data_IF_007172198335
#
_entry.id   IF_007172198335
#
_cell.length_a   1.000
_cell.length_b   1.000
_cell.length_c   1.000
_cell.angle_alpha   90.00
_cell.angle_beta   90.00
_cell.angle_gamma   90.00
#
_symmetry.space_group_name_H-M   'P 1'
#
loop_
_entity.id
_entity.type
_entity.pdbx_description
1 polymer ?
#
# COMPACT_ATOMS: atom_id res chain seq x y z
N UNK A 1 -4.72 2.29 20.34
CA UNK A 1 -4.64 2.40 18.82
C UNK A 1 -3.62 1.16 17.90
N UNK A 2 -3.09 1.14 16.98
CA UNK A 2 -1.92 0.61 16.26
C UNK A 2 -0.80 0.97 17.13
N UNK A 3 0.17 -0.25 16.93
CA UNK A 3 1.24 -0.13 16.99
C UNK A 3 2.36 0.88 16.23
N UNK A 4 1.84 0.52 15.00
CA UNK A 4 2.85 1.10 13.68
C UNK A 4 2.15 1.37 12.71
N UNK A 5 2.80 0.98 11.67
CA UNK A 5 1.94 1.10 9.98
C UNK A 5 3.24 0.30 9.25
N UNK A 6 2.71 0.02 8.29
CA UNK A 6 3.76 -0.22 7.13
C UNK A 6 2.64 0.03 6.17
N UNK A 7 3.83 1.25 5.41
CA UNK A 7 3.85 2.32 4.17
C UNK A 7 3.48 0.79 2.88
N UNK A 8 2.36 1.29 1.90
CA UNK A 8 2.49 0.46 0.22
C UNK A 8 3.62 0.49 -0.25
N UNK A 9 4.03 -0.29 -0.84
CA UNK A 9 4.94 -0.07 -1.67
C UNK A 9 5.27 0.79 -2.40
N UNK A 10 6.48 1.16 -1.84
CA UNK A 10 6.80 2.09 -3.33
C UNK A 10 7.77 2.04 -3.98
N UNK A 11 7.77 2.51 -5.63
CA UNK A 11 8.39 2.45 -6.29
C UNK A 11 9.52 3.63 -6.24
N UNK A 12 10.50 3.45 -7.50
CA UNK A 12 11.40 4.82 -7.76
C UNK A 12 10.67 6.10 -8.44
N UNK A 13 11.39 7.61 -8.32
CA UNK A 13 11.07 8.49 -9.28
C UNK A 13 10.54 8.23 -10.68
N UNK A 14 9.86 8.33 -11.52
CA UNK A 14 9.26 8.17 -12.94
C UNK A 14 7.87 7.78 -13.24
N UNK A 15 7.77 7.58 -13.99
CA UNK A 15 6.50 7.17 -14.33
C UNK A 15 5.34 6.71 -13.53
N UNK A 16 3.96 6.96 -13.03
CA UNK A 16 3.47 6.27 -12.01
C UNK A 16 2.91 4.62 -12.79
N UNK A 17 2.87 3.85 -12.30
CA UNK A 17 2.63 2.10 -11.83
C UNK A 17 0.82 2.36 -12.46
N UNK A 18 0.49 2.03 -13.67
CA UNK A 18 -0.84 2.02 -13.54
C UNK A 18 -1.57 0.84 -13.40
N UNK A 19 -2.47 1.13 -12.39
CA UNK A 19 -2.95 -0.32 -12.23
C UNK A 19 -4.01 -0.42 -13.73
N UNK A 20 -4.98 -1.54 -13.46
CA UNK A 20 -5.66 -1.97 -14.42
C UNK A 20 -6.86 -1.42 -13.90
N UNK A 21 -7.86 -0.62 -14.60
CA UNK A 21 -9.40 -0.18 -14.51
C UNK A 21 -10.69 -1.43 -14.56
N UNK A 22 -10.97 -1.50 -13.54
CA UNK A 22 -11.56 -2.01 -13.56
C UNK A 22 -11.80 -3.21 -11.52
N UNK A 23 -12.88 -3.88 -11.75
CA UNK A 23 -12.42 -4.71 -10.28
C UNK A 23 -11.26 -5.23 -10.04
N UNK A 24 -10.43 -4.56 -9.58
CA UNK A 24 -8.88 -5.33 -8.58
C UNK A 24 -9.16 -5.87 -7.45
N UNK A 25 -10.25 -6.37 -6.84
CA UNK A 25 -10.45 -6.82 -5.70
C UNK A 25 -11.86 -7.94 -5.87
N UNK A 26 -10.92 -8.99 -6.16
CA UNK A 26 -12.26 -10.38 -5.41
C UNK A 26 -12.40 -10.79 -4.30
N UNK A 27 -13.83 -11.11 -4.21
CA UNK A 27 -13.68 -11.34 -2.81
C UNK A 27 -14.37 -13.52 -3.02
N UNK A 28 -13.69 -14.37 -2.42
CA UNK A 28 -14.02 -15.64 -2.48
C UNK A 28 -14.97 -16.03 -1.50
N UNK A 29 -16.38 -16.68 -1.68
CA UNK A 29 -16.94 -16.70 -1.03
C UNK A 29 -16.97 -18.60 -0.81
N UNK A 30 -17.58 -18.75 0.62
CA UNK A 30 -18.51 -20.07 0.94
C UNK A 30 -19.52 -20.19 0.67
N UNK A 31 -19.95 -22.36 0.70
CA UNK A 31 -20.97 -22.55 0.75
C UNK A 31 -21.76 -21.72 0.84
N UNK A 32 -21.86 -21.31 1.56
CA UNK A 32 -22.99 -20.13 3.21
C UNK A 32 -22.95 -18.59 2.99
N UNK A 33 -22.32 -18.60 2.07
CA UNK A 33 -21.93 -17.00 1.17
C UNK A 33 -20.86 -16.21 2.41
N UNK A 34 -20.36 -16.80 3.28
CA UNK A 34 -19.15 -16.10 3.96
C UNK A 34 -17.76 -16.18 3.57
N UNK A 35 -17.07 -15.01 3.88
CA UNK A 35 -16.39 -14.27 3.15
C UNK A 35 -15.17 -14.85 3.33
N UNK A 36 -14.27 -15.88 2.75
CA UNK A 36 -13.18 -16.67 3.00
C UNK A 36 -11.99 -16.23 2.73
N UNK A 37 -12.14 -15.15 1.71
CA UNK A 37 -10.64 -14.66 1.01
C UNK A 37 -10.92 -13.63 0.29
N UNK A 38 -9.47 -13.09 0.31
CA UNK A 38 -9.73 -11.86 -1.12
C UNK A 38 -8.52 -12.23 -2.14
N UNK A 39 -9.00 -11.98 -3.68
CA UNK A 39 -7.82 -12.25 -4.56
C UNK A 39 -7.80 -10.65 -4.98
N UNK A 40 -6.45 -10.79 -5.09
CA UNK A 40 -5.87 -9.32 -5.39
C UNK A 40 -5.32 -8.69 -6.95
N UNK A 41 -4.98 -8.08 -7.41
CA UNK A 41 -4.08 -7.99 -8.64
C UNK A 41 -3.63 -6.49 -9.01
N UNK A 42 -4.07 -5.74 -8.01
CA UNK A 42 -3.48 -4.10 -7.41
C UNK A 42 -1.83 -4.28 -7.46
N UNK A 43 -1.11 -3.29 -8.05
CA UNK A 43 0.33 -3.19 -8.41
C UNK A 43 0.78 -2.60 -6.68
N UNK A 44 1.64 -2.01 -6.93
CA UNK A 44 2.91 -1.15 -5.44
C UNK A 44 1.77 0.52 -6.00
N UNK A 45 1.76 0.91 -5.37
CA UNK A 45 1.43 2.81 -4.75
C UNK A 45 1.83 3.47 -6.90
N UNK A 46 0.17 3.99 -6.90
CA UNK A 46 0.33 4.84 -8.09
C UNK A 46 0.87 5.80 -7.66
N UNK A 47 0.88 6.62 -6.53
CA UNK A 47 1.67 7.82 -5.94
C UNK A 47 2.64 8.56 -6.18
N UNK A 48 2.98 9.71 -6.50
CA UNK A 48 3.98 10.12 -6.59
C UNK A 48 5.05 10.02 -5.39
N UNK A 49 6.44 9.33 -5.54
CA UNK A 49 7.04 9.10 -4.56
C UNK A 49 7.11 10.47 -3.48
N UNK A 50 7.13 11.54 -4.56
CA UNK A 50 7.41 12.92 -3.28
C UNK A 50 6.38 12.91 -2.03
N UNK A 51 4.77 12.76 -2.86
CA UNK A 51 4.09 12.88 -2.29
C UNK A 51 4.13 11.61 -0.74
N UNK A 52 4.70 10.97 -1.11
CA UNK A 52 4.72 9.78 -0.11
C UNK A 52 5.84 9.89 1.00
N UNK A 53 6.84 10.58 0.53
CA UNK A 53 7.47 10.87 1.54
C UNK A 53 7.64 12.19 2.19
N UNK A 54 7.18 13.25 1.92
CA UNK A 54 6.60 14.40 2.77
C UNK A 54 5.70 13.77 3.80
N UNK A 55 4.85 12.91 3.53
CA UNK A 55 3.72 12.14 4.11
C UNK A 55 4.08 11.30 5.10
N UNK A 56 5.24 10.25 5.01
CA UNK A 56 6.08 9.38 6.18
C UNK A 56 6.96 10.67 6.57
N UNK A 57 7.22 11.21 6.31
CA UNK A 57 7.96 12.17 7.67
C UNK A 57 6.76 12.89 8.17
N UNK A 58 6.32 13.72 7.81
CA UNK A 58 5.09 14.26 8.65
C UNK A 58 4.59 13.38 9.57
N UNK A 59 3.96 11.93 9.40
CA UNK A 59 3.58 10.96 10.24
C UNK A 59 4.54 10.21 11.13
N UNK A 60 5.86 10.41 10.87
CA UNK A 60 6.75 10.22 12.14
C UNK A 60 6.82 10.97 12.70
N UNK A 61 7.18 12.73 12.21
CA UNK A 61 6.81 13.86 13.47
C UNK A 61 5.92 13.80 14.49
N UNK A 62 4.10 13.45 13.97
CA UNK A 62 3.18 13.17 14.55
C UNK A 62 3.27 12.33 15.43
N UNK A 63 4.05 11.04 15.03
CA UNK A 63 3.63 9.63 16.10
C UNK A 63 4.84 9.36 16.07
N UNK A 64 6.16 9.93 17.19
CA UNK A 64 7.65 9.50 17.21
C UNK A 64 7.69 8.01 18.17
N UNK A 65 6.56 8.02 18.57
CA UNK A 65 6.63 6.83 19.71
C UNK A 65 6.47 5.43 18.90
N UNK A 66 5.65 5.32 17.67
CA UNK A 66 5.21 4.23 16.65
C UNK A 66 5.35 3.88 16.02
N UNK A 67 6.14 2.55 15.20
CA UNK A 67 6.88 1.87 14.20
C UNK A 67 5.74 2.65 12.74
N UNK A 68 6.96 2.56 12.19
CA UNK A 68 7.16 2.90 10.31
C UNK A 68 7.52 1.95 9.76
N UNK A 69 7.00 1.12 8.96
CA UNK A 69 8.07 0.34 8.53
C UNK A 69 7.55 0.60 6.37
N UNK A 70 8.72 0.93 5.86
CA UNK A 70 8.32 1.38 4.53
C UNK A 70 9.00 0.30 3.60
N UNK A 71 8.24 -0.10 2.90
CA UNK A 71 8.46 -1.38 1.88
C UNK A 71 8.54 -0.85 0.30
N UNK A 72 9.46 -1.11 -0.07
CA UNK A 72 10.23 -0.62 -1.14
C UNK A 72 10.66 -1.97 -2.46
N UNK A 73 9.92 -1.48 -3.43
CA UNK A 73 10.57 -1.66 -5.06
C UNK A 73 11.51 -1.47 -5.99
N UNK A 74 12.73 -1.24 -6.12
CA UNK A 74 13.34 -0.69 -6.95
C UNK A 74 14.17 -1.90 -7.93
N UNK A 75 14.88 -1.20 -9.26
CA UNK A 75 15.56 -2.02 -9.44
C UNK A 75 16.72 -2.90 -9.01
N UNK A 76 17.19 -3.90 -9.52
CA UNK A 76 18.35 -4.46 -8.98
C UNK A 76 20.05 -4.26 -9.78
#
# INVERSE_FOLDING_TARGET
GWGGVVWKTLGEEGPPVVNVNGPRYGAIWGADRRLLGLNNIELITDRDLQVNLREIKQVKMDWPDRAIVVSLMVPC
#
